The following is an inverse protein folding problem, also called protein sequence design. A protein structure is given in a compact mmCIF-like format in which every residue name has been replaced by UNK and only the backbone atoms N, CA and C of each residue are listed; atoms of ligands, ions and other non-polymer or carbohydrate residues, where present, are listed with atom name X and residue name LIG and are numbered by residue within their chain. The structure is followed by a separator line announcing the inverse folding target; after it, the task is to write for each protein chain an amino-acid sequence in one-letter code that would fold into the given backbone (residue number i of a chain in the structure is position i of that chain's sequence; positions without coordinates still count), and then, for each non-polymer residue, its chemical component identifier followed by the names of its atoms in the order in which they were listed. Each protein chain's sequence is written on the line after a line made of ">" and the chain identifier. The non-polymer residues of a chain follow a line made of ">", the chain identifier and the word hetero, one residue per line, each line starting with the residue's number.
data_IF_887800520265
#
_entry.id   IF_887800520265
#
_cell.length_a   1.000
_cell.length_b   1.000
_cell.length_c   1.000
_cell.angle_alpha   90.00
_cell.angle_beta   90.00
_cell.angle_gamma   90.00
#
_symmetry.space_group_name_H-M   'P 1'
#
loop_
_entity.id
_entity.type
_entity.pdbx_description
1 polymer ?
#
# COMPACT_ATOMS: atom_id res chain seq x y z
N UNK A 1 -11.00 -4.47 -16.22
CA UNK A 1 -11.68 -4.13 -16.07
C UNK A 1 -12.69 -3.64 -17.46
N UNK A 2 -12.25 -3.96 -19.00
CA UNK A 2 -13.20 -3.97 -20.14
C UNK A 2 -14.50 -5.38 -20.32
N UNK A 3 -13.89 -6.20 -19.57
CA UNK A 3 -14.90 -7.59 -19.46
C UNK A 3 -15.74 -7.49 -18.27
N UNK A 4 -15.31 -6.69 -16.95
CA UNK A 4 -16.34 -6.63 -16.11
C UNK A 4 -17.37 -5.94 -16.30
N UNK A 5 -16.70 -4.47 -17.31
CA UNK A 5 -18.32 -3.40 -18.08
C UNK A 5 -18.92 -4.10 -19.13
N UNK A 6 -18.37 -4.74 -19.36
CA UNK A 6 -18.86 -5.61 -20.49
C UNK A 6 -19.69 -7.18 -19.77
N UNK A 7 -19.39 -7.18 -19.19
CA UNK A 7 -20.60 -7.93 -18.47
C UNK A 7 -20.27 -9.71 -18.52
N UNK A 8 -19.49 -9.72 -19.05
CA UNK A 8 -19.12 -11.49 -18.87
C UNK A 8 -18.71 -11.88 -18.13
N UNK A 9 -19.94 -12.47 -17.65
CA UNK A 9 -20.15 -13.43 -15.95
C UNK A 9 -19.32 -14.39 -16.02
N UNK A 10 -19.51 -14.95 -17.27
CA UNK A 10 -18.76 -16.35 -16.87
C UNK A 10 -17.71 -16.63 -16.86
N UNK A 11 -16.75 -15.60 -17.29
CA UNK A 11 -15.79 -15.38 -17.34
C UNK A 11 -15.32 -14.77 -16.21
N UNK A 12 -16.00 -13.94 -14.92
CA UNK A 12 -15.46 -13.71 -14.33
C UNK A 12 -15.92 -14.89 -12.93
N UNK A 13 -16.60 -15.81 -13.39
CA UNK A 13 -16.94 -16.84 -12.23
C UNK A 13 -16.21 -17.92 -12.40
N UNK A 14 -15.23 -18.20 -13.54
CA UNK A 14 -14.04 -18.90 -13.71
C UNK A 14 -13.16 -18.14 -12.88
N UNK A 15 -12.61 -17.08 -13.13
CA UNK A 15 -11.40 -16.58 -12.89
C UNK A 15 -11.88 -16.59 -10.94
N UNK A 16 -13.16 -16.33 -10.66
CA UNK A 16 -13.35 -16.86 -8.93
C UNK A 16 -13.17 -18.03 -8.31
N UNK A 17 -13.33 -19.14 -8.92
CA UNK A 17 -13.42 -20.31 -8.75
C UNK A 17 -12.06 -20.73 -8.75
N UNK A 18 -11.21 -20.01 -10.17
CA UNK A 18 -9.94 -20.35 -10.34
C UNK A 18 -9.07 -19.85 -8.67
N UNK A 19 -9.59 -18.51 -8.13
CA UNK A 19 -8.54 -17.57 -7.43
C UNK A 19 -9.07 -18.49 -6.13
N UNK A 20 -10.36 -19.57 -5.67
CA UNK A 20 -10.85 -19.62 -4.44
C UNK A 20 -10.20 -21.02 -4.15
N UNK A 21 -9.95 -21.90 -5.27
CA UNK A 21 -9.19 -23.53 -5.37
C UNK A 21 -7.88 -23.12 -4.99
N UNK A 22 -7.15 -21.95 -6.10
CA UNK A 22 -6.02 -22.07 -6.36
C UNK A 22 -5.08 -21.00 -4.87
N UNK A 23 -6.32 -20.28 -4.18
CA UNK A 23 -6.20 -19.10 -3.10
C UNK A 23 -5.20 -17.60 -3.44
N UNK A 24 -4.87 -17.75 -4.99
CA UNK A 24 -4.82 -16.46 -5.49
C UNK A 24 -5.06 -16.06 -6.32
N UNK A 25 -4.67 -14.79 -6.70
CA UNK A 25 -5.36 -13.78 -7.40
C UNK A 25 -4.84 -12.99 -9.02
N UNK A 26 -4.32 -14.51 -9.75
CA UNK A 26 -4.54 -13.94 -11.22
C UNK A 26 -5.37 -13.22 -11.60
N UNK A 27 -4.35 -11.92 -12.33
CA UNK A 27 -4.81 -10.67 -13.09
C UNK A 27 -5.23 -9.63 -11.88
N UNK A 28 -5.23 -9.81 -10.96
CA UNK A 28 -5.45 -8.61 -9.44
C UNK A 28 -4.34 -7.46 -9.76
N UNK A 29 -4.49 -6.46 -8.88
CA UNK A 29 -3.58 -5.41 -8.98
C UNK A 29 -2.55 -5.94 -8.64
N UNK A 30 -1.10 -5.25 -8.41
CA UNK A 30 -0.14 -5.66 -8.35
C UNK A 30 0.66 -6.22 -6.95
N UNK A 31 -0.06 -4.88 -5.92
CA UNK A 31 -0.40 -4.86 -4.49
C UNK A 31 -1.40 -5.96 -3.86
N UNK A 32 -2.19 -6.05 -4.63
CA UNK A 32 -2.96 -7.45 -3.99
C UNK A 32 -2.32 -8.69 -3.92
N UNK A 33 -1.45 -9.25 -5.54
CA UNK A 33 -0.87 -10.36 -5.81
C UNK A 33 0.37 -10.34 -4.76
N UNK A 34 0.88 -9.29 -3.83
CA UNK A 34 2.10 -9.46 -3.02
C UNK A 34 1.29 -8.59 -1.27
N UNK A 35 -0.19 -8.95 -1.52
CA UNK A 35 -0.91 -8.21 0.27
C UNK A 35 -0.31 -9.71 0.97
N UNK A 36 0.11 -9.00 1.91
CA UNK A 36 -0.10 -10.40 3.30
C UNK A 36 -0.94 -10.04 4.53
N UNK A 37 -1.88 -9.25 4.26
CA UNK A 37 -2.45 -8.93 4.95
C UNK A 37 -4.65 -9.18 4.34
N UNK A 38 -4.52 -10.41 3.87
CA UNK A 38 -5.43 -11.37 3.29
C UNK A 38 -6.30 -11.89 4.03
N UNK A 39 -6.53 -11.85 5.62
CA UNK A 39 -7.26 -12.26 6.41
C UNK A 39 -7.72 -11.11 6.95
N UNK A 40 -9.31 -11.49 7.59
CA UNK A 40 -10.85 -10.67 8.14
C UNK A 40 -10.30 -10.27 9.63
N UNK A 41 -9.19 -10.55 10.12
CA UNK A 41 -8.55 -10.60 11.41
C UNK A 41 -8.65 -9.59 12.26
N UNK A 42 -9.18 -8.05 11.54
CA UNK A 42 -9.75 -7.29 12.35
C UNK A 42 -10.78 -6.52 11.88
N UNK A 43 -11.91 -7.76 11.39
CA UNK A 43 -13.28 -7.49 11.68
C UNK A 43 -13.85 -8.06 12.75
N UNK A 44 -15.27 -8.11 13.17
CA UNK A 44 -15.84 -8.94 14.53
C UNK A 44 -16.19 -10.27 14.17
N UNK A 45 -16.68 -10.51 12.72
CA UNK A 45 -16.71 -12.07 11.82
C UNK A 45 -15.92 -12.17 10.41
N UNK A 46 -15.07 -12.68 10.20
CA UNK A 46 -14.93 -13.75 9.26
C UNK A 46 -15.21 -14.79 8.98
N UNK A 47 -15.50 -14.66 7.43
CA UNK A 47 -15.59 -15.61 6.26
C UNK A 47 -14.62 -16.30 5.54
N UNK A 48 -13.81 -17.72 6.24
CA UNK A 48 -12.33 -18.16 5.99
C UNK A 48 -12.77 -18.89 5.42
N UNK A 49 -11.98 -19.12 4.14
CA UNK A 49 -11.96 -20.76 3.11
C UNK A 49 -10.68 -21.73 3.23
N UNK A 50 -8.97 -20.90 4.13
CA UNK A 50 -8.08 -21.41 4.25
C UNK A 50 -8.51 -22.32 5.03
N UNK A 51 -8.05 -23.68 5.07
CA UNK A 51 -8.21 -24.85 5.49
C UNK A 51 -9.06 -25.91 5.72
N UNK A 52 -10.12 -24.99 5.26
CA UNK A 52 -11.58 -25.93 4.94
C UNK A 52 -11.76 -27.01 4.04
N UNK A 53 -12.51 -28.15 4.02
CA UNK A 53 -12.60 -28.38 2.82
C UNK A 53 -13.52 -28.39 1.87
N UNK A 54 -13.16 -29.12 0.40
CA UNK A 54 -14.04 -28.78 -0.58
C UNK A 54 -15.57 -28.27 -0.16
N UNK A 55 -15.85 -26.70 -0.71
CA UNK A 55 -17.16 -26.46 -0.65
C UNK A 55 -17.41 -26.03 0.89
N UNK A 56 -16.56 -26.35 1.61
CA UNK A 56 -16.70 -25.41 3.14
C UNK A 56 -16.13 -24.46 3.51
N UNK A 57 -16.53 -23.62 4.59
CA UNK A 57 -15.93 -22.54 5.09
C UNK A 57 -16.28 -22.38 6.54
N UNK A 58 -14.75 -21.86 7.39
CA UNK A 58 -15.27 -21.11 8.59
C UNK A 58 -16.20 -19.74 8.72
N UNK A 59 -16.56 -19.99 9.68
CA UNK A 59 -17.16 -18.68 10.68
C UNK A 59 -16.65 -18.51 11.70
N UNK A 60 -15.51 -17.39 11.93
CA UNK A 60 -14.74 -17.26 13.25
C UNK A 60 -14.86 -15.58 13.51
N UNK A 61 -15.48 -15.83 14.81
CA UNK A 61 -15.28 -14.09 15.36
C UNK A 61 -14.25 -13.69 16.28
N UNK A 62 -13.82 -12.80 15.82
CA UNK A 62 -12.65 -12.30 16.15
C UNK A 62 -12.68 -10.71 17.57
N UNK A 63 -14.11 -10.84 17.66
CA UNK A 63 -14.36 -9.53 18.71
C UNK A 63 -15.78 -10.50 19.80
N UNK A 64 -16.10 -10.11 20.66
CA UNK A 64 -17.05 -9.98 21.46
C UNK A 64 -18.37 -10.04 21.34
N UNK A 65 -18.30 -9.35 20.07
CA UNK A 65 -19.49 -8.34 18.88
C UNK A 65 -20.13 -9.27 17.88
N UNK A 66 -18.69 -10.23 17.41
CA UNK A 66 -18.82 -10.67 16.12
C UNK A 66 -19.42 -12.53 17.06
N UNK A 67 -18.74 -12.86 18.51
CA UNK A 67 -19.73 -14.22 19.38
C UNK A 67 -20.84 -13.72 19.58
N UNK A 68 -21.45 -13.03 19.64
CA UNK A 68 -22.80 -12.59 20.44
C UNK A 68 -23.64 -12.95 18.72
N UNK A 69 -23.33 -12.32 18.17
CA UNK A 69 -23.92 -12.11 16.41
C UNK A 69 -23.97 -13.69 15.91
N UNK A 70 -22.79 -14.50 15.83
CA UNK A 70 -22.79 -15.84 15.50
C UNK A 70 -23.51 -16.49 16.17
N UNK A 71 -23.97 -16.08 17.62
CA UNK A 71 -24.53 -17.58 18.88
C UNK A 71 -25.99 -17.00 18.64
N UNK A 72 -26.89 -15.56 17.99
CA UNK A 72 -27.79 -15.42 17.69
C UNK A 72 -28.31 -15.74 16.08
N UNK A 73 -27.42 -15.89 15.90
CA UNK A 73 -27.60 -16.75 14.19
C UNK A 73 -27.80 -18.19 14.38
N UNK A 74 -27.64 -19.11 15.70
CA UNK A 74 -27.68 -19.82 15.77
C UNK A 74 -26.68 -20.93 15.51
N UNK A 75 -25.56 -20.39 15.75
CA UNK A 75 -24.38 -21.07 15.06
C UNK A 75 -23.60 -21.56 16.08
N UNK A 76 -23.67 -22.95 16.21
CA UNK A 76 -23.17 -23.66 17.84
C UNK A 76 -21.88 -24.04 17.71
N UNK A 77 -20.93 -23.66 16.94
CA UNK A 77 -19.37 -23.95 17.19
C UNK A 77 -18.29 -23.66 15.70
N UNK A 78 -16.98 -22.72 16.22
CA UNK A 78 -15.81 -23.23 14.53
C UNK A 78 -15.44 -24.47 15.21
N UNK A 79 -15.58 -25.40 14.52
CA UNK A 79 -14.51 -27.00 14.51
C UNK A 79 -12.98 -26.19 14.88
N UNK A 80 -12.60 -27.43 14.75
CA UNK A 80 -10.79 -27.18 15.23
C UNK A 80 -10.15 -26.12 13.82
N UNK A 81 -9.63 -25.29 14.61
CA UNK A 81 -9.32 -24.34 13.31
C UNK A 81 -7.45 -24.11 13.75
N UNK A 82 -7.30 -25.89 14.43
CA UNK A 82 -5.55 -25.54 14.00
C UNK A 82 -5.16 -26.06 12.59
N UNK A 83 -5.50 -26.42 11.95
CA UNK A 83 -5.62 -26.63 10.27
C UNK A 83 -5.37 -25.95 9.69
N UNK A 84 -6.57 -24.60 9.75
CA UNK A 84 -6.34 -23.29 9.51
C UNK A 84 -5.44 -22.41 9.62
N UNK A 85 -5.22 -22.30 10.66
CA UNK A 85 -3.87 -21.38 11.39
C UNK A 85 -2.73 -21.89 10.91
N UNK A 86 -2.62 -23.30 10.85
CA UNK A 86 -1.71 -23.52 10.41
C UNK A 86 -1.42 -23.05 9.01
N UNK A 87 -1.72 -23.47 8.06
CA UNK A 87 -1.98 -23.06 6.63
C UNK A 87 -2.14 -21.74 6.35
N UNK A 88 -2.83 -20.77 7.52
CA UNK A 88 -2.99 -19.11 7.16
C UNK A 88 -1.09 -19.10 7.73
N UNK A 89 -0.27 -19.18 8.57
CA UNK A 89 0.84 -19.14 9.11
C UNK A 89 1.68 -19.55 7.92
N UNK A 90 1.61 -20.69 7.38
CA UNK A 90 2.37 -20.72 6.21
C UNK A 90 1.94 -20.13 5.01
N UNK A 91 0.50 -19.83 4.81
CA UNK A 91 0.40 -18.55 3.44
C UNK A 91 1.26 -17.01 3.50
N UNK A 92 0.95 -16.48 4.98
CA UNK A 92 1.51 -15.42 5.60
C UNK A 92 2.80 -15.14 5.66
N UNK A 93 3.63 -16.18 5.39
CA UNK A 93 5.07 -16.28 5.54
C UNK A 93 5.47 -16.41 4.15
N UNK A 94 4.94 -17.09 3.18
CA UNK A 94 4.97 -17.27 2.06
C UNK A 94 4.52 -15.66 1.30
N UNK A 95 3.76 -15.45 1.15
CA UNK A 95 3.02 -13.85 0.71
C UNK A 95 4.14 -12.95 1.60
N UNK A 96 4.75 -12.71 2.55
CA UNK A 96 6.06 -11.88 3.19
C UNK A 96 7.05 -11.91 2.28
N UNK A 97 7.19 -13.40 2.21
CA UNK A 97 8.49 -13.47 1.35
C UNK A 97 8.36 -13.13 -0.41
N UNK A 98 7.29 -12.94 -0.76
CA UNK A 98 6.79 -12.66 -2.12
C UNK A 98 6.87 -11.89 -2.07
N UNK A 99 6.42 -11.02 -1.08
CA UNK A 99 6.00 -9.08 -0.88
C UNK A 99 7.64 -7.98 -0.62
N UNK A 100 8.58 -9.20 -0.35
CA UNK A 100 10.11 -8.53 0.15
C UNK A 100 10.89 -8.81 -1.32
N UNK A 101 10.66 -9.91 -1.96
CA UNK A 101 11.43 -10.61 -3.13
C UNK A 101 11.01 -9.24 -4.15
N UNK A 102 9.49 -9.00 -4.24
CA UNK A 102 8.69 -7.85 -4.97
C UNK A 102 9.77 -6.84 -5.08
N UNK A 103 9.57 -6.46 -4.30
CA UNK A 103 10.36 -5.19 -3.69
C UNK A 103 11.82 -4.74 -3.83
N UNK A 104 12.53 -6.01 -3.42
CA UNK A 104 13.92 -6.01 -3.22
C UNK A 104 14.54 -6.37 -4.93
N UNK A 105 13.72 -7.18 -5.38
CA UNK A 105 14.37 -7.85 -6.82
C UNK A 105 13.47 -7.59 -7.96
N UNK A 106 12.16 -7.51 -8.21
CA UNK A 106 11.58 -6.93 -9.16
C UNK A 106 10.72 -5.45 -9.43
N UNK A 107 10.20 -4.90 -8.76
CA UNK A 107 9.76 -3.78 -8.58
C UNK A 107 11.17 -2.63 -8.33
N UNK A 108 11.75 -3.12 -6.98
CA UNK A 108 12.52 -1.71 -6.56
C UNK A 108 13.98 -2.27 -7.23
N UNK A 109 14.24 -3.34 -7.86
CA UNK A 109 15.50 -3.13 -8.59
C UNK A 109 15.51 -2.16 -10.16
N UNK A 110 14.40 -2.37 -10.64
CA UNK A 110 13.90 -1.54 -11.90
C UNK A 110 13.87 0.10 -11.45
N UNK A 111 13.61 0.21 -10.37
CA UNK A 111 13.38 1.87 -9.54
C UNK A 111 14.53 2.38 -8.98
N UNK A 112 15.60 1.73 -8.98
CA UNK A 112 16.68 2.04 -7.87
C UNK A 112 17.76 3.29 -8.49
N UNK A 113 18.45 4.10 -7.80
CA UNK A 113 18.85 5.63 -8.05
C UNK A 113 17.32 6.37 -8.76
N UNK A 114 18.35 7.97 -9.02
CA UNK A 114 17.78 8.97 -9.48
C UNK A 114 16.91 8.77 -10.77
N UNK A 115 17.82 8.19 -11.37
CA UNK A 115 17.47 8.14 -13.10
C UNK A 115 16.02 7.58 -13.38
N UNK A 116 16.61 5.97 -12.93
CA UNK A 116 15.24 5.38 -13.26
C UNK A 116 13.94 5.62 -12.12
N UNK A 117 14.30 6.03 -10.92
CA UNK A 117 12.78 6.72 -10.47
C UNK A 117 12.33 7.92 -11.36
N UNK A 118 13.05 9.03 -12.17
CA UNK A 118 12.24 9.76 -12.81
C UNK A 118 11.97 9.63 -14.29
N UNK A 119 12.73 8.29 -14.97
CA UNK A 119 12.27 7.36 -15.90
C UNK A 119 10.69 7.08 -15.81
N UNK A 120 10.55 6.22 -14.40
CA UNK A 120 8.95 5.77 -14.15
C UNK A 120 8.44 6.25 -13.93
N UNK A 121 8.82 8.26 -13.22
CA UNK A 121 7.61 9.21 -13.11
C UNK A 121 6.96 9.73 -14.34
N UNK A 122 8.15 9.28 -15.34
CA UNK A 122 8.48 10.54 -17.02
C UNK A 122 6.83 10.76 -17.38
N UNK A 123 5.94 9.84 -17.83
CA UNK A 123 4.63 9.63 -18.28
C UNK A 123 3.75 10.65 -16.63
N UNK A 124 4.02 10.68 -16.03
CA UNK A 124 3.06 11.62 -14.95
C UNK A 124 1.98 12.84 -15.54
N UNK A 125 1.11 12.85 -15.94
CA UNK A 125 1.01 14.59 -15.93
C UNK A 125 0.43 15.39 -15.11
N UNK A 126 1.18 15.33 -14.09
CA UNK A 126 0.19 15.59 -12.85
C UNK A 126 -1.07 16.19 -12.69
N UNK A 127 -1.76 15.16 -12.93
CA UNK A 127 -3.51 15.30 -12.95
C UNK A 127 -3.96 15.67 -11.61
N UNK A 128 -3.31 15.13 -10.44
CA UNK A 128 -3.57 14.69 -9.28
C UNK A 128 -4.98 13.37 -8.80
N UNK A 129 -5.32 12.97 -9.51
CA UNK A 129 -6.31 12.03 -9.73
C UNK A 129 -6.11 10.83 -8.34
N UNK A 130 -4.68 10.28 -8.31
CA UNK A 130 -4.57 9.71 -7.37
C UNK A 130 -4.27 10.03 -6.28
N UNK A 131 -4.40 11.43 -5.76
CA UNK A 131 -4.44 12.03 -5.09
C UNK A 131 -6.02 11.85 -4.45
N UNK A 132 -6.79 11.94 -5.30
CA UNK A 132 -8.27 12.46 -4.63
C UNK A 132 -8.99 10.96 -4.59
N UNK A 133 -8.65 9.93 -5.42
CA UNK A 133 -8.70 8.60 -4.62
C UNK A 133 -8.63 8.23 -3.57
N UNK A 134 -7.25 8.99 -3.25
CA UNK A 134 -6.51 8.06 -1.80
C UNK A 134 -7.37 8.33 -0.25
N UNK A 135 -8.17 7.85 -0.09
CA UNK A 135 -8.89 7.79 1.27
C UNK A 135 -7.98 8.44 2.74
N UNK A 136 -6.32 8.70 2.44
CA UNK A 136 -6.00 8.66 3.36
C UNK A 136 -5.52 10.61 2.88
N UNK A 137 -5.62 10.62 1.75
CA UNK A 137 -5.03 12.29 1.32
C UNK A 137 -6.91 13.44 1.67
N UNK A 138 -6.84 13.29 3.19
CA UNK A 138 -8.05 14.51 3.75
C UNK A 138 -7.60 15.65 4.13
N UNK A 139 -6.41 16.40 3.45
CA UNK A 139 -5.80 17.85 3.87
C UNK A 139 -6.99 18.46 3.61
N UNK A 140 -7.22 19.45 4.13
CA UNK A 140 -8.11 20.60 4.23
C UNK A 140 -7.74 21.43 3.05
N UNK A 141 -6.41 21.83 3.12
CA UNK A 141 -4.91 22.25 1.81
C UNK A 141 -4.07 21.85 1.63
N UNK A 142 -4.27 21.55 0.55
CA UNK A 142 -3.11 20.69 -0.08
C UNK A 142 -1.82 22.09 -0.72
N UNK A 143 -0.51 21.95 -0.72
CA UNK A 143 0.26 22.31 -0.77
C UNK A 143 0.50 22.45 -2.35
N UNK A 144 0.00 21.32 -3.12
CA UNK A 144 -0.10 20.78 -4.49
C UNK A 144 -0.69 21.27 -5.29
N UNK A 145 -2.37 21.86 -4.36
CA UNK A 145 -3.57 22.60 -5.29
C UNK A 145 -3.62 24.08 -4.60
N UNK A 146 -2.41 24.70 -3.76
CA UNK A 146 -2.28 26.16 -3.57
C UNK A 146 -1.68 27.07 -4.10
N UNK A 147 -2.36 28.29 -4.07
CA UNK A 147 -1.31 29.19 -5.43
C UNK A 147 0.12 29.37 -4.94
N UNK A 148 1.06 29.04 -3.84
CA UNK A 148 2.31 28.76 -3.89
C UNK A 148 3.22 27.95 -4.63
N UNK A 149 2.00 27.32 -5.04
CA UNK A 149 2.94 26.68 -6.60
C UNK A 149 2.52 27.21 -7.90
N UNK A 150 1.72 27.89 -7.87
CA UNK A 150 1.91 28.46 -9.10
C UNK A 150 2.93 29.51 -9.42
N UNK A 151 3.49 28.83 -10.43
CA UNK A 151 4.85 29.55 -10.85
C UNK A 151 3.85 30.57 -11.89
N UNK A 152 4.64 31.90 -11.71
CA UNK A 152 4.49 32.73 -12.79
C UNK A 152 4.93 32.29 -14.08
N UNK A 153 4.25 32.76 -15.68
CA UNK A 153 4.64 32.71 -16.64
C UNK A 153 6.41 33.42 -17.22
N UNK A 154 7.17 34.42 -16.16
CA UNK A 154 8.10 35.17 -16.28
C UNK A 154 9.18 34.13 -15.74
N UNK A 155 8.87 33.26 -14.42
CA UNK A 155 9.34 32.29 -14.04
C UNK A 155 9.50 30.99 -14.86
N UNK A 156 8.55 30.99 -15.16
CA UNK A 156 8.62 29.37 -16.87
C UNK A 156 9.46 29.92 -17.38
N UNK A 157 9.19 31.15 -18.33
CA UNK A 157 10.22 31.21 -19.27
C UNK A 157 11.82 31.25 -19.14
N UNK A 158 11.84 32.27 -17.47
CA UNK A 158 12.99 32.30 -16.99
C UNK A 158 14.12 31.00 -17.40
N UNK A 159 13.09 30.17 -16.59
CA UNK A 159 13.58 28.60 -16.27
C UNK A 159 14.37 28.12 -17.40
N UNK A 160 13.27 27.83 -18.36
CA UNK A 160 13.16 27.23 -19.53
C UNK A 160 14.51 27.80 -20.05
N UNK A 161 14.55 29.69 -20.81
CA UNK A 161 15.56 29.97 -21.25
C UNK A 161 17.39 29.07 -20.47
N UNK A 162 17.50 29.30 -19.14
CA UNK A 162 18.32 28.86 -18.80
C UNK A 162 18.82 27.46 -18.94
N UNK A 163 17.22 26.74 -19.05
CA UNK A 163 17.51 25.18 -18.73
C UNK A 163 18.07 24.94 -20.41
N UNK A 164 17.53 25.36 -21.15
CA UNK A 164 17.45 25.41 -23.30
C UNK A 164 16.30 24.85 -23.02
N UNK A 165 15.30 24.02 -21.72
CA UNK A 165 14.10 23.03 -22.22
C UNK A 165 13.57 23.35 -20.62
N UNK A 166 12.24 23.16 -20.86
CA UNK A 166 11.39 23.02 -19.49
C UNK A 166 10.48 22.00 -19.58
N UNK A 167 9.95 20.94 -18.86
CA UNK A 167 8.76 19.80 -18.94
C UNK A 167 7.81 21.29 -18.60
N UNK A 168 6.85 21.37 -18.73
CA UNK A 168 5.61 21.88 -18.81
C UNK A 168 4.82 20.87 -17.49
N UNK A 169 4.52 21.50 -16.37
CA UNK A 169 4.24 21.20 -14.75
C UNK A 169 5.86 20.65 -14.40
N UNK A 170 6.44 20.98 -14.05
CA UNK A 170 8.00 20.84 -13.91
C UNK A 170 8.25 20.23 -12.11
N UNK A 171 7.31 20.24 -11.74
CA UNK A 171 7.25 20.01 -9.84
C UNK A 171 6.92 18.30 -9.91
N UNK A 172 6.81 17.40 -10.62
CA UNK A 172 6.27 16.31 -10.68
C UNK A 172 6.90 15.10 -10.00
N UNK A 173 8.61 15.43 -9.42
CA UNK A 173 9.26 14.62 -8.43
C UNK A 173 9.12 15.26 -7.23
N UNK A 174 8.21 16.49 -7.22
CA UNK A 174 8.41 16.86 -5.88
C UNK A 174 7.10 16.77 -5.27
N UNK A 175 5.75 16.45 -6.44
CA UNK A 175 4.36 16.21 -6.05
C UNK A 175 4.57 14.54 -5.26
N UNK A 176 5.51 14.03 -6.24
CA UNK A 176 5.43 12.21 -5.41
C UNK A 176 6.14 12.02 -4.28
N UNK A 177 6.87 13.11 -4.35
CA UNK A 177 7.76 13.26 -2.89
C UNK A 177 7.41 13.34 -1.34
N UNK A 178 6.36 14.56 -1.95
CA UNK A 178 5.44 14.99 -1.16
C UNK A 178 4.33 14.47 -0.58
N UNK A 179 4.18 13.90 -1.65
CA UNK A 179 2.72 12.22 -0.97
C UNK A 179 3.33 10.72 -0.29
N UNK A 180 4.96 10.91 -0.79
CA UNK A 180 5.78 9.17 -0.17
C UNK A 180 6.00 9.62 1.76
N UNK A 181 5.96 11.00 1.58
CA UNK A 181 6.55 11.53 3.09
C UNK A 181 5.18 11.60 3.94
N UNK A 182 4.51 11.99 3.05
CA UNK A 182 2.88 12.48 4.07
C UNK A 182 2.02 11.31 4.13
N UNK A 183 2.01 10.22 3.38
CA UNK A 183 1.78 8.75 3.63
C UNK A 183 2.51 7.54 3.96
N UNK A 184 3.79 7.63 3.93
CA UNK A 184 4.82 6.47 4.57
C UNK A 184 3.78 5.61 5.37
N UNK A 185 4.03 6.55 6.36
CA UNK A 185 3.26 5.38 7.98
C UNK A 185 1.61 5.25 7.80
N UNK A 186 1.05 5.87 7.13
CA UNK A 186 -0.65 5.39 6.85
C UNK A 186 -1.24 4.75 5.70
N UNK A 187 -0.21 4.29 4.34
CA UNK A 187 -0.79 3.56 3.40
C UNK A 187 -0.96 1.97 3.28
N UNK A 188 -1.41 1.81 3.47
CA UNK A 188 -2.45 0.74 3.76
C UNK A 188 -2.14 -0.35 2.02
N UNK A 189 -1.53 0.34 1.18
CA UNK A 189 -1.11 -0.91 -0.17
C UNK A 189 -1.97 -1.00 -1.25
N UNK A 190 -3.37 -0.47 -0.78
CA UNK A 190 -4.80 -0.57 -1.38
C UNK A 190 -4.58 -0.45 -3.22
N UNK A 191 -3.98 0.24 -3.34
CA UNK A 191 -4.02 0.20 -4.62
C UNK A 191 -4.50 1.07 -5.73
N UNK A 192 -5.54 2.18 -5.29
CA UNK A 192 -6.50 2.42 -5.94
C UNK A 192 -6.02 3.79 -6.79
N UNK A 193 -5.10 4.35 -6.02
CA UNK A 193 -4.16 5.92 -6.75
C UNK A 193 -3.36 4.94 -8.15
N UNK A 194 -3.02 4.01 -8.72
CA UNK A 194 -2.60 3.34 -9.65
C UNK A 194 -3.39 2.68 -10.76
N UNK A 195 -4.56 2.29 -9.83
CA UNK A 195 -5.93 2.23 -10.69
C UNK A 195 -6.49 3.68 -11.72
N UNK A 196 -6.69 4.65 -10.38
CA UNK A 196 -6.76 5.88 -11.34
C UNK A 196 -5.85 7.02 -12.21
N UNK A 197 -4.88 6.20 -11.98
CA UNK A 197 -3.65 6.65 -13.42
C UNK A 197 -4.34 6.24 -14.65
N UNK A 198 -4.48 8.18 -15.53
CA UNK A 198 -4.84 7.94 -16.78
C UNK A 198 -3.65 7.06 -17.86
N UNK A 199 -2.47 7.38 -17.27
CA UNK A 199 -1.36 7.26 -17.62
C UNK A 199 -0.56 5.91 -17.18
N UNK A 200 -1.12 4.92 -16.26
CA UNK A 200 -0.75 3.70 -15.91
C UNK A 200 0.87 4.05 -15.13
N UNK A 201 1.21 5.40 -14.18
CA UNK A 201 2.40 5.51 -13.22
C UNK A 201 1.75 4.53 -12.07
N UNK A 202 3.05 3.64 -12.27
CA UNK A 202 3.07 2.46 -10.95
C UNK A 202 3.35 3.69 -9.76
N UNK A 203 2.18 4.33 -9.11
CA UNK A 203 2.40 5.35 -7.94
C UNK A 203 2.01 4.01 -6.81
N UNK A 204 1.14 3.14 -6.89
CA UNK A 204 0.73 2.70 -5.54
C UNK A 204 2.13 1.57 -5.24
N UNK A 205 2.89 1.12 -6.57
CA UNK A 205 4.00 0.12 -5.63
C UNK A 205 4.97 0.76 -5.10
N UNK A 206 5.61 2.11 -5.67
CA UNK A 206 6.26 3.16 -5.16
C UNK A 206 5.60 3.64 -3.55
N UNK A 207 4.76 4.04 -3.58
CA UNK A 207 3.97 4.52 -2.20
C UNK A 207 4.14 3.58 -1.88
N UNK A 208 3.85 1.87 -1.64
CA UNK A 208 3.95 0.63 -0.80
C UNK A 208 5.52 0.29 -0.46
N UNK A 209 6.11 0.26 -1.09
CA UNK A 209 7.70 0.11 -1.05
C UNK A 209 8.46 1.05 -0.04
N UNK A 210 7.82 2.21 -0.12
CA UNK A 210 8.39 3.43 0.66
C UNK A 210 7.50 3.12 1.85
N UNK A 211 6.31 3.23 2.15
CA UNK A 211 5.76 2.77 3.32
C UNK A 211 6.19 1.70 4.47
N UNK A 212 6.60 0.36 3.02
CA UNK A 212 7.14 -0.54 3.98
C UNK A 212 8.31 -0.52 4.45
N UNK A 213 9.69 0.47 4.30
CA UNK A 213 10.68 0.72 4.80
C UNK A 213 10.39 2.09 5.97
N UNK A 214 9.55 2.60 5.82
CA UNK A 214 8.69 3.52 7.05
C UNK A 214 8.66 2.91 8.02
N UNK A 215 8.12 2.24 7.78
CA UNK A 215 6.71 1.18 9.14
C UNK A 215 7.60 0.11 9.86
N UNK A 216 8.69 0.00 8.81
CA UNK A 216 9.65 -0.75 9.70
C UNK A 216 10.48 -0.01 10.89
N UNK A 217 10.41 1.02 10.35
CA UNK A 217 11.24 2.11 11.43
C UNK A 217 11.02 2.49 12.51
N UNK A 218 9.82 2.48 12.46
CA UNK A 218 8.85 2.70 13.99
C UNK A 218 7.77 1.10 14.43
N UNK A 219 8.01 0.04 13.95
CA UNK A 219 7.54 -1.15 14.08
C UNK A 219 6.17 -0.77 14.16
N UNK A 220 5.56 -0.35 13.27
CA UNK A 220 4.40 0.55 12.58
C UNK A 220 3.67 -0.14 12.04
N UNK A 221 1.91 -0.78 11.93
CA UNK A 221 1.09 -1.10 10.90
C UNK A 221 0.01 -0.33 10.78
N UNK A 222 -0.54 0.40 9.52
CA UNK A 222 -1.56 1.18 9.71
C UNK A 222 -2.91 0.12 9.92
N UNK A 223 -3.41 0.63 10.73
CA UNK A 223 -5.17 0.41 11.19
C UNK A 223 -4.98 -1.36 11.96
N UNK A 224 -3.94 -1.99 12.51
CA UNK A 224 -3.71 -2.75 13.52
C UNK A 224 -4.40 -2.81 14.92
N UNK A 225 -4.50 -1.22 15.09
CA UNK A 225 -5.19 -0.85 16.42
C UNK A 225 -5.43 0.25 16.25
N UNK A 226 -6.86 0.72 16.99
CA UNK A 226 -7.71 2.05 17.08
C UNK A 226 -6.90 2.69 18.14
N UNK A 227 -6.53 2.49 18.70
CA UNK A 227 -5.62 3.54 20.14
C UNK A 227 -4.04 3.42 19.76
N UNK A 228 -4.10 2.59 18.50
CA UNK A 228 -2.24 3.11 18.42
C UNK A 228 -2.14 4.12 17.79
N UNK A 229 -1.72 5.19 18.24
CA UNK A 229 -1.68 6.86 17.46
C UNK A 229 -0.43 6.20 16.57
N UNK A 230 -0.69 7.02 15.10
CA UNK A 230 0.57 7.21 14.10
C UNK A 230 1.45 8.11 14.66
N UNK A 231 3.11 7.03 14.57
CA UNK A 231 4.07 8.02 15.20
C UNK A 231 4.18 8.91 14.93
N UNK A 232 3.76 9.83 13.74
CA UNK A 232 3.77 11.38 13.62
C UNK A 232 3.02 11.92 14.54
N UNK A 233 2.03 11.50 14.90
CA UNK A 233 1.19 12.62 16.11
C UNK A 233 1.68 12.25 17.40
N UNK A 234 2.52 11.23 17.63
CA UNK A 234 3.20 10.94 19.63
C UNK A 234 4.62 11.58 19.51
N UNK A 235 4.87 10.96 20.89
CA UNK A 235 6.33 11.84 20.70
C UNK A 235 7.00 10.49 21.99
N UNK A 236 7.82 10.03 21.22
CA UNK A 236 8.69 9.17 22.77
C UNK A 236 9.73 9.58 23.10
N UNK A 237 10.02 10.08 24.13
CA UNK A 237 11.43 10.40 24.45
C UNK A 237 12.97 9.34 24.38
N UNK A 238 12.57 7.57 24.14
CA UNK A 238 13.55 6.96 23.55
C UNK A 238 13.27 6.65 22.11
N UNK A 239 12.98 7.06 21.09
CA UNK A 239 12.85 7.01 19.88
C UNK A 239 13.98 7.11 18.65
N UNK A 240 14.38 6.09 17.84
CA UNK A 240 15.39 6.40 16.89
C UNK A 240 16.89 6.57 17.10
N UNK A 241 17.55 6.48 18.30
CA UNK A 241 18.55 6.81 19.57
C UNK A 241 19.93 6.26 18.46
N UNK A 242 19.28 5.07 17.78
CA UNK A 242 20.72 5.28 16.73
C UNK A 242 21.42 6.22 15.13
N UNK A 243 20.34 6.91 15.05
CA UNK A 243 20.15 8.00 14.24
C UNK A 243 20.63 9.12 14.74
N UNK A 244 20.67 9.34 16.26
CA UNK A 244 20.82 10.38 16.43
C UNK A 244 22.71 10.25 16.96
N UNK A 245 23.31 11.38 15.92
CA UNK A 245 24.51 11.41 15.52
C UNK A 245 24.68 13.18 15.79
N UNK A 246 25.64 13.11 16.95
CA UNK A 246 26.43 14.88 16.83
C UNK A 246 26.75 14.94 15.29
N UNK A 247 26.18 16.53 15.11
CA UNK A 247 26.35 17.12 13.63
C UNK A 247 28.12 17.37 13.56
N UNK A 248 28.74 16.84 14.40
CA UNK A 248 30.26 16.36 14.28
C UNK A 248 30.90 15.18 13.39
N UNK A 249 29.94 14.60 13.42
CA UNK A 249 30.48 13.00 13.44
C UNK A 249 29.61 12.16 11.89
N UNK A 250 29.59 11.78 10.56
CA UNK A 250 29.10 11.45 9.60
C UNK A 250 28.62 10.33 10.22
N UNK A 251 27.11 10.07 10.23
CA UNK A 251 26.45 8.85 10.43
C UNK A 251 26.33 7.94 9.21
N UNK A 252 27.42 6.22 9.15
CA UNK A 252 26.99 5.28 8.31
C UNK A 252 25.91 4.84 8.12
N UNK A 253 25.15 4.55 8.99
CA UNK A 253 23.68 3.90 9.07
C UNK A 253 22.79 4.00 7.82
N UNK A 254 23.11 3.17 7.07
CA UNK A 254 22.33 2.23 6.25
C UNK A 254 21.63 0.95 6.57
N UNK A 255 20.16 1.58 6.72
CA UNK A 255 19.65 0.04 7.18
C UNK A 255 19.77 -1.00 6.36
N UNK A 256 20.58 -1.94 7.12
CA UNK A 256 20.82 -3.38 6.26
C UNK A 256 19.05 -3.97 6.14
N UNK A 257 18.86 -3.89 4.87
CA UNK A 257 18.32 -4.99 3.92
C UNK A 257 18.00 -6.37 4.37
N UNK A 258 17.20 -6.72 5.32
CA UNK A 258 16.78 -7.91 5.99
C UNK A 258 15.47 -7.77 5.46
#
# INVERSE_FOLDING_TARGET
>A
MKDYIEGDRGRLEELFQKSLGAQELPEARPLCQVCYHFTGELADIEVGFVGASEDEYYLVANSPEGEEALKTLGYQGGGDLKEREEALKEMKEARRQKRRTYFTEEFGSQISGPDALLSTLHDCTNCHNCMRVCPICFCRECFFDSDALKVSPDNYLGRARKKGALRLLPDTLLFHMGRMNHMSLSCVSCGVCEDACPNGVPVSRLFAMVGDRTRAIFDYEPGRDLEESIPFLDYREEELQEWEAPYTQSTTHCPSSS
#
